data_IF_216472907027
#
_entry.id   IF_216472907027
#
_cell.length_a   1.000
_cell.length_b   1.000
_cell.length_c   1.000
_cell.angle_alpha   90.00
_cell.angle_beta   90.00
_cell.angle_gamma   90.00
#
_symmetry.space_group_name_H-M   'P 1'
#
loop_
_entity.id
_entity.type
_entity.pdbx_description
1 polymer ?
#
# COMPACT_ATOMS: atom_id res chain seq x y z
N UNK A 1 12.48 22.64 -11.53
CA UNK A 1 11.50 22.10 -9.88
C UNK A 1 11.69 20.32 -9.82
N UNK A 2 12.25 20.38 -9.02
CA UNK A 2 12.18 18.61 -8.53
C UNK A 2 10.39 17.99 -8.48
N UNK A 3 10.22 16.92 -9.28
CA UNK A 3 8.85 16.38 -8.91
C UNK A 3 8.41 16.24 -7.69
N UNK A 4 7.51 15.55 -7.28
CA UNK A 4 7.14 15.19 -6.40
C UNK A 4 6.95 13.52 -6.51
N UNK A 5 7.01 13.04 -5.31
CA UNK A 5 7.12 11.47 -4.47
C UNK A 5 5.75 11.25 -3.87
N UNK A 6 4.99 10.29 -4.52
CA UNK A 6 4.06 9.60 -3.50
C UNK A 6 4.06 8.09 -3.21
N UNK A 7 4.15 8.08 -2.05
CA UNK A 7 4.93 6.81 -1.53
C UNK A 7 3.61 5.73 -1.14
N UNK A 8 3.32 4.40 -1.62
CA UNK A 8 2.16 3.76 -0.86
C UNK A 8 2.40 2.51 -1.26
N UNK A 9 1.45 1.21 -1.02
CA UNK A 9 2.10 -0.15 -1.16
C UNK A 9 0.73 -0.33 -1.75
N UNK A 10 1.09 -1.53 -2.49
CA UNK A 10 0.10 -1.98 -3.67
C UNK A 10 -0.21 -3.73 -3.09
N UNK A 11 0.58 -4.04 -2.20
CA UNK A 11 0.49 -5.44 -1.88
C UNK A 11 0.84 -5.55 -0.54
N UNK A 12 -0.09 -5.96 0.46
CA UNK A 12 -0.15 -6.12 1.98
C UNK A 12 -0.34 -7.47 2.26
N UNK A 13 0.77 -7.60 3.38
CA UNK A 13 0.48 -9.08 4.74
C UNK A 13 -0.66 -8.70 5.74
N UNK A 14 -1.58 -9.21 5.47
CA UNK A 14 -2.85 -9.27 5.61
C UNK A 14 -3.26 -10.75 6.66
N UNK A 15 -4.25 -10.13 7.27
CA UNK A 15 -5.02 -11.38 8.00
C UNK A 15 -5.60 -12.11 7.02
N UNK A 16 -5.52 -11.78 5.73
CA UNK A 16 -6.10 -12.65 4.65
C UNK A 16 -5.07 -13.39 4.07
N UNK A 17 -3.90 -12.98 4.34
CA UNK A 17 -2.64 -13.92 3.64
C UNK A 17 -2.11 -12.59 2.72
N UNK A 18 -1.38 -12.56 1.77
CA UNK A 18 -1.16 -11.56 0.70
C UNK A 18 -1.92 -11.07 -0.23
N UNK A 19 -2.27 -9.92 0.04
CA UNK A 19 -3.38 -9.24 -0.71
C UNK A 19 -2.79 -8.24 -1.69
N UNK A 20 -3.51 -8.50 -3.03
CA UNK A 20 -2.65 -7.68 -4.22
C UNK A 20 -3.89 -6.67 -5.10
N UNK A 21 -3.48 -5.63 -4.97
CA UNK A 21 -3.80 -4.18 -5.23
C UNK A 21 -3.52 -3.56 -6.95
N UNK A 22 -1.96 -4.33 -7.43
CA UNK A 22 -1.21 -3.73 -8.25
C UNK A 22 -2.28 -3.52 -9.89
N UNK A 23 -3.16 -4.16 -10.15
CA UNK A 23 -3.71 -4.49 -11.17
C UNK A 23 -4.41 -2.51 -11.20
N UNK A 24 -5.33 -2.37 -10.80
CA UNK A 24 -5.79 -1.13 -10.32
C UNK A 24 -5.02 -0.02 -10.39
N UNK A 25 -3.96 -0.18 -9.80
CA UNK A 25 -2.68 1.24 -9.89
C UNK A 25 -1.87 1.33 -11.21
N UNK A 26 -2.33 0.01 -11.90
CA UNK A 26 -1.69 0.01 -13.19
C UNK A 26 -2.25 0.35 -14.83
N UNK A 27 -3.68 0.41 -14.02
CA UNK A 27 -4.42 0.40 -15.27
C UNK A 27 -4.59 2.30 -15.88
N UNK A 28 -4.36 2.05 -17.29
CA UNK A 28 -4.25 3.54 -17.93
C UNK A 28 -3.35 3.62 -18.03
N UNK A 29 -2.16 2.73 -18.33
CA UNK A 29 -0.75 2.93 -18.79
C UNK A 29 -0.79 2.82 -19.99
N UNK A 30 -0.01 3.78 -20.40
CA UNK A 30 0.20 3.13 -22.06
C UNK A 30 1.16 2.39 -21.97
N UNK A 31 1.99 2.35 -21.24
CA UNK A 31 3.80 1.21 -21.12
C UNK A 31 3.98 0.69 -20.04
N UNK A 32 4.09 -0.21 -19.82
CA UNK A 32 4.75 -0.83 -18.55
C UNK A 32 5.61 -2.09 -18.65
N UNK A 33 6.54 -1.78 -18.15
CA UNK A 33 7.55 -2.55 -18.03
C UNK A 33 7.62 -3.52 -16.69
N UNK A 34 7.27 -5.34 -17.29
CA UNK A 34 7.22 -5.77 -16.10
C UNK A 34 9.00 -6.85 -15.65
N UNK A 35 9.27 -6.59 -14.85
CA UNK A 35 10.44 -7.28 -14.29
C UNK A 35 10.56 -8.49 -13.64
N UNK A 36 11.31 -9.78 -14.37
CA UNK A 36 10.74 -10.94 -13.90
C UNK A 36 12.15 -11.66 -13.33
N UNK A 37 12.40 -12.45 -12.24
CA UNK A 37 13.80 -12.65 -11.91
C UNK A 37 13.52 -13.32 -10.23
N UNK A 38 13.97 -13.82 -9.98
CA UNK A 38 14.82 -14.46 -8.73
C UNK A 38 15.15 -13.47 -7.74
N UNK A 39 14.92 -13.58 -6.29
CA UNK A 39 15.42 -13.01 -5.01
C UNK A 39 17.13 -12.22 -4.97
N UNK A 40 17.33 -10.86 -4.91
CA UNK A 40 18.36 -10.21 -5.25
C UNK A 40 19.04 -9.83 -6.77
N UNK A 41 18.48 -9.75 -7.78
CA UNK A 41 18.48 -9.52 -9.32
C UNK A 41 18.33 -8.24 -10.05
N UNK A 42 18.48 -7.05 -8.41
CA UNK A 42 18.56 -6.04 -8.85
C UNK A 42 17.27 -4.95 -9.16
N UNK A 43 16.26 -5.85 -9.19
CA UNK A 43 14.89 -5.35 -9.59
C UNK A 43 14.90 -3.94 -8.79
N UNK A 44 14.58 -3.60 -7.80
CA UNK A 44 13.91 -2.97 -6.64
C UNK A 44 15.54 -1.45 -7.26
N UNK A 45 16.43 -1.95 -6.99
CA UNK A 45 17.28 -0.91 -7.41
C UNK A 45 17.38 -0.47 -8.78
N UNK A 46 17.24 -1.09 -9.49
CA UNK A 46 16.87 -0.42 -10.81
C UNK A 46 15.46 0.73 -11.63
N UNK A 47 14.25 0.17 -10.14
CA UNK A 47 13.29 0.80 -10.56
C UNK A 47 13.61 2.23 -8.75
N UNK A 48 14.24 2.31 -8.79
CA UNK A 48 14.34 3.19 -7.90
C UNK A 48 15.60 4.35 -8.63
N UNK A 49 16.30 3.90 -8.76
CA UNK A 49 17.47 4.49 -10.00
C UNK A 49 16.56 5.06 -10.84
N UNK A 50 15.68 4.60 -11.62
CA UNK A 50 14.71 5.22 -12.23
C UNK A 50 13.91 6.22 -11.89
N UNK A 51 13.31 5.72 -10.82
CA UNK A 51 12.28 7.06 -10.16
C UNK A 51 13.08 7.79 -9.73
N UNK A 52 14.40 7.74 -9.38
CA UNK A 52 14.90 9.11 -8.84
C UNK A 52 15.51 10.65 -9.78
N UNK A 53 15.83 9.03 -11.05
CA UNK A 53 16.49 10.41 -12.28
C UNK A 53 14.88 11.12 -12.66
N UNK A 54 13.80 10.82 -12.45
CA UNK A 54 12.31 10.58 -13.13
C UNK A 54 12.58 12.52 -12.70
N UNK A 55 12.34 12.50 -11.14
CA UNK A 55 11.99 12.77 -9.77
C UNK A 55 13.20 14.28 -10.47
N UNK A 56 14.39 14.02 -10.53
CA UNK A 56 15.60 15.14 -10.85
C UNK A 56 15.28 15.68 -12.14
N UNK A 57 14.51 15.18 -13.28
CA UNK A 57 13.90 16.00 -14.60
C UNK A 57 12.55 16.37 -14.05
N UNK A 58 11.85 16.69 -12.70
CA UNK A 58 10.74 17.51 -12.62
C UNK A 58 9.53 16.91 -12.79
N UNK A 59 9.22 15.53 -12.77
CA UNK A 59 8.11 14.91 -13.28
C UNK A 59 7.34 14.46 -11.47
N UNK A 60 6.31 14.39 -11.33
CA UNK A 60 5.36 13.80 -10.52
C UNK A 60 5.98 11.91 -10.31
N UNK A 61 6.12 11.50 -9.48
CA UNK A 61 6.19 9.99 -9.74
C UNK A 61 5.64 9.32 -8.28
N UNK A 62 5.17 7.82 -8.63
CA UNK A 62 4.39 7.27 -7.09
C UNK A 62 5.39 5.63 -7.42
N UNK A 63 6.16 5.73 -6.00
CA UNK A 63 6.54 4.46 -5.82
C UNK A 63 5.67 3.61 -5.18
N UNK A 64 6.15 1.97 -5.41
CA UNK A 64 4.78 1.24 -5.02
C UNK A 64 6.09 0.17 -4.16
N UNK A 65 6.03 0.27 -2.38
CA UNK A 65 7.10 -0.38 -1.88
C UNK A 65 6.29 -1.30 -1.46
N UNK A 66 7.20 -2.33 -1.21
CA UNK A 66 7.40 -4.08 -0.80
C UNK A 66 6.93 -3.57 0.37
N UNK A 67 5.77 -5.08 0.70
CA UNK A 67 5.34 -4.49 2.35
C UNK A 67 6.19 -6.07 3.17
N UNK A 68 6.81 -6.49 2.34
CA UNK A 68 7.99 -7.74 3.12
C UNK A 68 9.54 -6.88 3.16
N UNK A 69 9.90 -6.25 2.71
CA UNK A 69 11.30 -5.47 2.45
C UNK A 69 11.18 -3.94 3.03
N UNK A 70 11.02 -3.47 4.01
CA UNK A 70 11.59 -1.61 3.94
C UNK A 70 12.42 -0.69 3.56
N UNK A 71 13.45 -1.83 2.64
CA UNK A 71 14.13 -1.39 1.91
C UNK A 71 14.22 -1.38 0.54
N UNK A 72 12.68 -2.09 0.02
CA UNK A 72 12.70 -2.21 -1.16
C UNK A 72 11.45 -1.84 -2.01
N UNK A 73 11.62 -1.35 -3.01
CA UNK A 73 10.07 -1.23 -4.02
C UNK A 73 10.05 -2.07 -4.96
N UNK A 74 8.43 -2.37 -4.84
CA UNK A 74 8.20 -3.40 -6.22
C UNK A 74 7.69 -2.44 -7.35
N UNK A 75 7.08 -1.45 -7.54
CA UNK A 75 7.18 -0.35 -8.57
C UNK A 75 7.37 0.90 -8.83
N UNK A 76 7.39 1.51 -9.92
CA UNK A 76 7.53 3.19 -10.15
C UNK A 76 6.12 3.42 -11.33
N UNK A 77 5.67 4.81 -10.81
CA UNK A 77 4.85 5.18 -11.77
C UNK A 77 5.06 6.78 -11.95
N UNK A 78 5.34 7.23 -13.00
CA UNK A 78 5.54 8.39 -13.75
C UNK A 78 3.85 8.69 -14.34
N UNK A 79 2.57 9.34 -14.03
CA UNK A 79 1.33 9.32 -14.27
C UNK A 79 1.54 10.26 -15.51
N UNK A 80 2.47 11.21 -15.86
CA UNK A 80 2.34 12.42 -16.79
C UNK A 80 2.74 11.84 -17.87
N UNK A 81 3.67 10.67 -17.91
CA UNK A 81 3.57 9.72 -19.25
C UNK A 81 2.98 8.63 -19.15
N UNK A 82 2.55 8.33 -17.98
CA UNK A 82 1.48 7.39 -18.26
C UNK A 82 2.48 5.98 -18.54
N UNK A 83 3.58 6.12 -17.89
CA UNK A 83 4.87 4.85 -18.29
C UNK A 83 4.46 3.88 -16.59
N UNK A 84 5.10 2.60 -16.39
CA UNK A 84 5.81 2.24 -15.10
C UNK A 84 6.57 1.28 -15.40
N UNK A 85 7.06 0.88 -14.83
CA UNK A 85 8.04 -0.57 -13.94
C UNK A 85 7.14 -1.27 -12.73
N UNK A 86 7.28 -2.46 -12.28
CA UNK A 86 7.21 -3.62 -12.03
C UNK A 86 7.76 -4.76 -11.57
N UNK A 87 7.47 -4.94 -10.08
CA UNK A 87 7.88 -5.87 -9.92
C UNK A 87 6.73 -7.45 -10.15
N UNK A 88 7.61 -8.50 -11.04
CA UNK A 88 6.09 -9.69 -11.60
C UNK A 88 6.69 -10.76 -10.85
N UNK A 89 7.34 -11.00 -9.83
CA UNK A 89 7.28 -11.84 -9.24
C UNK A 89 6.98 -12.71 -8.36
N UNK A 90 6.43 -13.63 -7.81
CA UNK A 90 5.59 -14.21 -6.91
C UNK A 90 6.04 -13.36 -5.10
N UNK A 91 5.15 -12.53 -4.58
CA UNK A 91 3.70 -13.44 -4.79
C UNK A 91 2.89 -12.33 -5.78
N UNK A 92 3.34 -11.04 -6.04
CA UNK A 92 3.41 -10.02 -6.84
C UNK A 92 3.15 -10.37 -8.45
N UNK A 93 2.32 -11.33 -8.84
CA UNK A 93 2.03 -12.17 -9.99
C UNK A 93 1.04 -11.16 -11.00
N UNK A 94 1.85 -10.45 -12.11
CA UNK A 94 1.26 -9.17 -13.14
C UNK A 94 1.22 -10.18 -14.07
N UNK A 95 0.13 -10.75 -14.82
CA UNK A 95 -0.70 -10.85 -16.11
C UNK A 95 -0.42 -9.67 -16.74
N UNK A 96 0.12 -9.82 -17.97
CA UNK A 96 -0.09 -8.51 -18.87
C UNK A 96 -1.51 -9.00 -19.65
N UNK A 97 -1.99 -7.81 -19.65
CA UNK A 97 -3.46 -8.24 -21.05
C UNK A 97 -3.25 -7.47 -22.66
N UNK A 98 -2.31 -6.76 -22.82
CA UNK A 98 -2.11 -6.74 -24.31
C UNK A 98 -0.59 -6.50 -24.25
N UNK A 99 -0.19 -7.74 -23.77
CA UNK A 99 1.41 -7.91 -24.21
C UNK A 99 1.66 -7.57 -25.46
N UNK A 100 2.72 -6.77 -25.49
CA UNK A 100 3.68 -6.20 -26.41
C UNK A 100 3.14 -4.71 -27.30
N UNK A 101 1.91 -4.31 -26.84
CA UNK A 101 1.41 -2.71 -26.62
C UNK A 101 1.70 -2.06 -25.33
N UNK A 102 0.89 -2.50 -24.82
CA UNK A 102 1.25 -2.11 -23.10
C UNK A 102 2.47 -2.50 -22.26
N UNK A 103 2.45 -4.10 -22.28
CA UNK A 103 2.97 -4.51 -21.02
C UNK A 103 4.36 -5.61 -22.16
N UNK A 104 5.35 -5.56 -21.40
CA UNK A 104 6.32 -5.73 -21.68
C UNK A 104 7.36 -6.53 -20.64
N UNK A 105 7.36 -7.90 -21.01
CA UNK A 105 8.34 -8.62 -20.31
C UNK A 105 10.11 -8.11 -19.82
N UNK A 106 10.72 -7.79 -19.19
CA UNK A 106 12.22 -8.33 -18.70
C UNK A 106 12.66 -8.75 -18.19
N UNK A 107 13.27 -10.02 -18.72
CA UNK A 107 13.76 -11.18 -17.76
C UNK A 107 15.20 -10.86 -17.58
N UNK A 108 15.37 -10.61 -15.69
CA UNK A 108 16.20 -10.13 -15.38
C UNK A 108 16.99 -11.60 -15.19
N UNK A 109 16.79 -12.14 -15.01
CA UNK A 109 16.88 -14.05 -15.32
C UNK A 109 18.13 -14.51 -15.85
N UNK A 110 18.33 -13.63 -16.97
CA UNK A 110 19.84 -14.01 -17.93
C UNK A 110 20.80 -13.40 -17.54
N UNK A 111 20.96 -12.95 -16.10
CA UNK A 111 21.83 -11.98 -15.88
C UNK A 111 22.41 -13.06 -14.78
N UNK A 112 22.37 -14.27 -14.39
CA UNK A 112 22.45 -14.99 -13.35
C UNK A 112 23.16 -16.06 -14.48
N UNK A 113 24.57 -16.53 -13.12
CA UNK A 113 25.40 -18.14 -13.56
C UNK A 113 24.54 -19.03 -13.17
N UNK A 114 23.56 -19.95 -13.39
CA UNK A 114 22.85 -21.03 -13.28
C UNK A 114 23.61 -22.13 -12.73
N UNK A 115 25.14 -22.19 -13.09
CA UNK A 115 25.80 -23.15 -12.60
C UNK A 115 26.48 -23.11 -11.43
N UNK A 116 26.59 -22.02 -11.02
CA UNK A 116 26.82 -21.50 -9.69
C UNK A 116 25.84 -21.77 -8.60
N UNK A 117 24.33 -21.27 -9.69
CA UNK A 117 23.30 -22.13 -8.38
C UNK A 117 23.01 -22.78 -8.15
N UNK A 118 23.11 -23.93 -9.64
CA UNK A 118 22.92 -24.90 -9.33
C UNK A 118 23.96 -25.94 -8.42
N UNK A 119 24.75 -25.59 -8.02
CA UNK A 119 26.06 -25.98 -6.96
C UNK A 119 25.28 -25.79 -5.14
N UNK A 120 24.36 -24.77 -5.19
CA UNK A 120 24.01 -23.95 -3.97
C UNK A 120 22.30 -24.84 -4.13
N UNK A 121 21.82 -25.25 -4.99
CA UNK A 121 20.66 -25.90 -4.96
C UNK A 121 19.92 -26.53 -3.29
N UNK A 122 20.58 -27.39 -3.01
CA UNK A 122 20.22 -27.70 -1.68
C UNK A 122 19.76 -26.35 -0.21
N UNK A 123 20.69 -25.13 -0.46
CA UNK A 123 20.52 -24.31 0.32
C UNK A 123 19.64 -23.48 -0.02
N UNK A 124 19.16 -23.35 -1.48
CA UNK A 124 18.26 -22.20 -2.21
C UNK A 124 16.80 -23.31 -1.50
N UNK A 125 16.70 -24.45 -2.33
CA UNK A 125 15.44 -24.91 -1.49
C UNK A 125 15.33 -24.79 -0.11
N UNK A 126 16.11 -24.88 1.01
CA UNK A 126 15.97 -24.95 2.54
C UNK A 126 15.42 -23.40 2.87
N UNK A 127 15.90 -22.70 1.98
CA UNK A 127 15.74 -21.34 2.44
C UNK A 127 14.36 -20.79 1.43
N UNK A 128 13.91 -21.16 0.44
CA UNK A 128 12.80 -20.98 -0.07
C UNK A 128 11.46 -21.55 1.04
N UNK A 129 12.04 -22.98 1.17
CA UNK A 129 10.89 -23.74 2.37
C UNK A 129 10.67 -23.24 3.74
N UNK A 130 12.19 -22.46 4.16
CA UNK A 130 11.45 -21.43 5.67
C UNK A 130 11.56 -20.22 5.36
N UNK A 131 11.37 -19.76 4.07
CA UNK A 131 10.86 -18.35 4.07
C UNK A 131 9.20 -18.51 3.56
N UNK A 132 8.57 -19.36 3.20
CA UNK A 132 7.23 -19.85 2.69
C UNK A 132 6.86 -20.25 4.23
N UNK A 133 7.47 -21.33 4.91
CA UNK A 133 7.04 -21.15 6.39
C UNK A 133 6.68 -20.48 6.98
N UNK A 134 7.77 -19.41 7.12
CA UNK A 134 7.25 -17.91 8.12
C UNK A 134 6.44 -17.60 7.84
N UNK A 135 6.35 -16.99 5.90
CA UNK A 135 5.55 -16.77 5.87
C UNK A 135 3.85 -17.50 5.93
N UNK A 136 3.77 -18.15 6.12
CA UNK A 136 2.73 -19.11 5.86
C UNK A 136 2.09 -18.97 7.90
N UNK A 137 2.97 -18.91 8.67
CA UNK A 137 2.73 -18.89 10.25
C UNK A 137 2.54 -17.42 10.03
N UNK A 138 3.07 -16.55 9.70
CA UNK A 138 2.97 -14.95 9.87
C UNK A 138 1.60 -14.53 9.62
N UNK A 139 0.91 -15.12 8.33
CA UNK A 139 -0.26 -15.68 7.95
C UNK A 139 -1.48 -15.77 9.17
N UNK A 140 -1.52 -16.97 9.32
CA UNK A 140 -1.83 -17.74 10.39
C UNK A 140 -2.18 -17.02 11.70
N UNK A 141 -0.94 -16.20 11.89
CA UNK A 141 -1.16 -15.45 13.44
C UNK A 141 -2.09 -14.16 13.03
N UNK A 142 -1.99 -13.56 11.81
CA UNK A 142 -3.28 -12.20 11.65
C UNK A 142 -4.11 -13.13 11.44
N UNK A 143 -4.45 -13.78 11.33
CA UNK A 143 -5.68 -14.35 11.03
C UNK A 143 -6.64 -14.95 12.14
N UNK A 144 -5.63 -15.14 13.46
CA UNK A 144 -6.25 -15.67 14.69
C UNK A 144 -6.53 -14.07 15.07
N UNK A 145 -5.38 -13.16 15.09
CA UNK A 145 -5.19 -11.46 15.56
C UNK A 145 -7.01 -10.94 15.27
N UNK A 146 -7.21 -10.89 13.62
CA UNK A 146 -8.22 -10.62 13.33
C UNK A 146 -9.52 -11.07 13.95
N UNK A 147 -9.90 -12.28 14.27
CA UNK A 147 -10.95 -13.17 15.38
C UNK A 147 -10.57 -12.37 16.95
N UNK A 148 -10.28 -12.29 17.14
CA UNK A 148 -9.59 -11.30 18.23
C UNK A 148 -9.60 -9.49 18.08
N UNK A 149 -9.23 -9.49 16.76
CA UNK A 149 -10.09 -8.41 16.83
C UNK A 149 -11.35 -7.60 16.50
N UNK A 150 -12.42 -8.72 15.65
CA UNK A 150 -13.69 -9.03 15.85
C UNK A 150 -14.69 -8.87 17.06
N UNK A 151 -13.74 -9.61 17.97
CA UNK A 151 -13.95 -9.81 19.36
C UNK A 151 -14.16 -8.32 20.15
N UNK A 152 -12.81 -7.81 20.38
CA UNK A 152 -13.05 -6.46 20.42
C UNK A 152 -13.91 -5.20 20.06
N UNK A 153 -13.95 -5.09 18.31
CA UNK A 153 -15.13 -4.48 17.82
C UNK A 153 -16.19 -4.98 17.84
N UNK A 154 -17.12 -6.03 18.48
CA UNK A 154 -18.26 -6.56 19.18
C UNK A 154 -18.54 -5.36 20.58
N UNK A 155 -17.45 -5.08 21.69
CA UNK A 155 -17.91 -4.32 22.42
C UNK A 155 -18.83 -2.87 22.02
N UNK A 156 -18.15 -2.56 21.02
CA UNK A 156 -18.84 -0.88 20.61
C UNK A 156 -19.59 -0.89 19.68
N UNK A 157 -19.74 -2.14 18.79
CA UNK A 157 -21.16 -2.19 17.56
C UNK A 157 -22.14 -2.21 18.41
N UNK A 158 -22.35 -2.98 19.64
CA UNK A 158 -23.16 -3.30 20.38
C UNK A 158 -23.43 -1.97 21.22
N UNK A 159 -22.78 -0.84 20.74
CA UNK A 159 -22.97 0.33 22.43
C UNK A 159 -23.05 1.69 20.88
N UNK A 160 -22.70 1.49 19.91
CA UNK A 160 -23.29 2.70 18.92
C UNK A 160 -24.45 3.39 18.62
N UNK A 161 -24.18 4.38 18.32
CA UNK A 161 -25.79 4.80 17.76
C UNK A 161 -25.53 5.21 16.37
N UNK A 162 -26.38 4.07 16.12
CA UNK A 162 -26.03 4.18 13.97
C UNK A 162 -26.64 5.20 13.57
N UNK A 163 -27.78 5.71 14.05
CA UNK A 163 -28.49 6.63 13.52
C UNK A 163 -28.02 7.81 13.58
N UNK A 164 -27.40 8.21 14.38
CA UNK A 164 -26.45 9.44 14.68
C UNK A 164 -24.84 8.93 13.77
N UNK A 165 -24.53 7.57 13.62
CA UNK A 165 -23.36 7.08 12.65
C UNK A 165 -23.46 7.90 11.18
N UNK A 166 -24.84 7.60 10.76
CA UNK A 166 -25.28 7.80 9.84
C UNK A 166 -25.36 9.20 9.39
N UNK A 167 -26.32 10.10 10.46
CA UNK A 167 -26.44 11.51 10.43
C UNK A 167 -25.04 12.12 10.06
N UNK A 168 -24.22 11.88 10.99
CA UNK A 168 -22.51 12.05 10.80
C UNK A 168 -21.74 12.28 9.18
N UNK A 169 -22.19 11.15 8.83
CA UNK A 169 -21.43 10.38 7.68
C UNK A 169 -22.53 11.27 6.66
N UNK A 170 -23.36 11.36 6.55
CA UNK A 170 -24.41 11.92 5.29
C UNK A 170 -24.01 13.69 5.81
N UNK A 171 -23.94 14.26 6.95
CA UNK A 171 -23.14 15.60 7.32
C UNK A 171 -21.79 15.82 6.83
N UNK A 172 -20.87 14.97 6.78
CA UNK A 172 -19.55 15.02 6.25
C UNK A 172 -19.87 14.82 4.16
N UNK A 173 -20.50 13.81 4.09
CA UNK A 173 -20.84 13.62 2.11
C UNK A 173 -21.49 15.25 1.81
N UNK A 174 -22.09 15.76 2.55
CA UNK A 174 -22.87 16.98 2.26
C UNK A 174 -21.80 18.04 2.00
N UNK A 175 -21.11 18.29 3.39
CA UNK A 175 -19.84 19.42 3.68
C UNK A 175 -18.69 19.07 2.50
N UNK A 176 -17.81 18.10 2.26
CA UNK A 176 -17.32 17.54 1.64
C UNK A 176 -17.12 17.48 0.25
N UNK A 177 -18.13 17.25 -0.22
CA UNK A 177 -19.11 17.09 -1.73
C UNK A 177 -19.44 18.54 -1.98
N UNK A 178 -20.82 18.46 -1.32
CA UNK A 178 -21.97 19.88 -1.62
C UNK A 178 -22.57 19.80 -3.31
N UNK A 179 -22.64 20.56 -4.25
CA UNK A 179 -22.99 20.46 -5.12
C UNK A 179 -21.90 20.59 -6.25
N UNK A 180 -20.81 19.89 -5.99
CA UNK A 180 -19.49 19.85 -6.59
C UNK A 180 -19.85 18.61 -7.74
N UNK A 181 -19.20 18.14 -8.93
CA UNK A 181 -19.31 17.14 -10.04
C UNK A 181 -17.95 16.73 -9.97
N UNK A 182 -17.69 16.23 -10.17
CA UNK A 182 -16.16 15.76 -10.83
C UNK A 182 -16.26 15.43 -12.07
N UNK A 183 -14.62 14.97 -12.60
CA UNK A 183 -14.73 15.04 -14.37
C UNK A 183 -14.58 13.39 -15.25
N UNK A 184 -14.25 12.56 -14.05
CA UNK A 184 -13.56 11.32 -14.47
C UNK A 184 -13.74 10.32 -13.26
N UNK A 185 -14.60 9.62 -13.16
CA UNK A 185 -15.02 8.35 -12.08
C UNK A 185 -13.36 7.32 -12.19
N UNK A 186 -12.59 7.76 -11.48
CA UNK A 186 -11.78 6.46 -11.57
C UNK A 186 -11.47 6.28 -9.53
N UNK A 187 -11.60 4.88 -9.40
CA UNK A 187 -11.37 4.67 -7.94
C UNK A 187 -10.06 4.09 -7.94
N UNK A 188 -8.67 3.98 -7.28
CA UNK A 188 -8.04 3.54 -7.11
C UNK A 188 -7.67 2.92 -5.79
N UNK A 189 -7.72 1.42 -5.87
CA UNK A 189 -7.44 0.68 -4.78
C UNK A 189 -5.98 0.90 -4.01
N UNK A 190 -5.42 1.12 -2.84
CA UNK A 190 -4.12 1.59 -2.18
C UNK A 190 -3.85 0.80 -1.08
N UNK A 191 -2.95 0.70 -0.42
CA UNK A 191 -2.61 0.54 1.31
C UNK A 191 -2.08 1.83 1.58
N UNK A 192 -2.45 2.23 2.68
CA UNK A 192 -1.06 3.51 3.05
C UNK A 192 -0.30 3.46 3.47
N UNK A 193 0.41 1.80 4.00
CA UNK A 193 0.75 1.52 4.97
C UNK A 193 0.37 0.08 5.28
N UNK A 194 1.46 -0.56 5.81
CA UNK A 194 2.09 -2.43 5.56
C UNK A 194 2.44 -2.73 6.85
N UNK A 195 2.12 -3.80 7.47
CA UNK A 195 2.50 -4.77 8.35
C UNK A 195 4.25 -5.85 7.51
N UNK A 196 5.19 -4.67 8.36
CA UNK A 196 6.32 -5.26 7.41
C UNK A 196 7.18 -5.71 8.47
N UNK A 197 8.32 -6.29 7.74
CA UNK A 197 9.29 -6.78 9.22
C UNK A 197 9.87 -5.97 10.26
N UNK A 198 9.96 -5.11 10.29
CA UNK A 198 9.58 -3.82 11.35
C UNK A 198 8.98 -3.05 11.82
N UNK A 199 7.52 -3.30 12.02
CA UNK A 199 6.41 -3.18 12.35
C UNK A 199 5.54 -2.30 11.37
N UNK A 200 4.24 -1.95 11.94
CA UNK A 200 3.62 -0.96 11.15
C UNK A 200 4.42 0.29 10.35
N UNK A 201 4.28 0.33 8.92
CA UNK A 201 4.94 1.42 8.20
C UNK A 201 4.05 1.93 7.51
N UNK A 202 3.75 3.18 7.55
CA UNK A 202 2.72 4.33 6.69
C UNK A 202 3.78 5.32 6.19
N UNK A 203 2.50 5.94 4.78
CA UNK A 203 3.10 7.34 4.46
C UNK A 203 2.16 8.46 4.61
N UNK A 204 1.26 8.12 5.18
CA UNK A 204 0.09 8.92 5.54
C UNK A 204 0.87 10.45 5.73
N UNK A 205 1.63 11.15 5.77
CA UNK A 205 2.00 12.57 6.18
C UNK A 205 2.84 12.41 4.76
N UNK A 206 3.13 11.36 3.63
CA UNK A 206 3.56 11.97 2.66
C UNK A 206 2.62 11.84 1.51
N UNK A 207 1.31 11.25 1.66
CA UNK A 207 0.46 10.90 0.70
C UNK A 207 -0.75 12.40 0.93
N UNK A 208 -0.51 12.67 2.15
CA UNK A 208 -1.05 13.94 2.63
C UNK A 208 -0.76 15.84 2.36
N UNK A 209 0.59 15.43 2.18
CA UNK A 209 1.15 16.24 1.63
C UNK A 209 0.55 17.37 0.68
N UNK A 210 0.54 19.08 1.00
CA UNK A 210 -0.08 19.71 0.06
C UNK A 210 -1.65 19.89 -0.46
N UNK A 211 -2.15 18.72 0.80
CA UNK A 211 -3.85 18.88 0.73
C UNK A 211 -3.85 20.17 1.78
N UNK A 212 -4.97 20.96 1.50
CA UNK A 212 -5.23 21.88 2.64
C UNK A 212 -6.00 21.30 3.62
N UNK A 213 -7.14 20.24 3.44
CA UNK A 213 -7.50 19.75 4.12
C UNK A 213 -7.65 18.14 4.59
N UNK A 214 -7.81 18.27 5.91
CA UNK A 214 -7.14 16.53 6.79
C UNK A 214 -8.16 16.31 7.82
N UNK A 215 -8.68 15.16 7.70
CA UNK A 215 -9.49 14.84 8.69
C UNK A 215 -9.77 13.29 9.35
N UNK A 216 -9.14 13.73 10.85
CA UNK A 216 -8.39 12.87 11.56
C UNK A 216 -9.28 11.81 12.42
N UNK A 217 -9.86 11.04 11.98
CA UNK A 217 -10.90 9.97 12.45
C UNK A 217 -10.30 9.59 13.37
N UNK A 218 -10.87 9.80 14.51
CA UNK A 218 -10.84 9.10 15.99
C UNK A 218 -11.48 8.09 16.43
N UNK A 219 -11.35 7.36 17.29
CA UNK A 219 -12.50 6.17 17.68
C UNK A 219 -11.95 4.98 18.18
N UNK A 220 -12.81 4.06 18.37
CA UNK A 220 -12.39 2.69 18.92
C UNK A 220 -12.45 1.36 17.75
N UNK A 221 -11.72 0.43 17.54
CA UNK A 221 -12.11 -0.70 17.01
C UNK A 221 -14.13 -1.03 16.85
N UNK A 222 -14.22 -1.29 15.92
CA UNK A 222 -16.01 -1.36 15.35
C UNK A 222 -16.86 -0.03 15.56
N UNK A 223 -16.10 0.95 16.05
CA UNK A 223 -16.59 2.20 15.89
C UNK A 223 -17.12 3.41 14.52
N UNK A 224 -17.71 2.44 13.38
CA UNK A 224 -17.74 2.93 12.25
C UNK A 224 -17.41 3.21 11.10
N UNK A 225 -15.73 3.72 11.83
CA UNK A 225 -14.92 4.28 10.71
C UNK A 225 -14.94 3.98 9.24
N UNK A 226 -14.63 2.60 9.53
CA UNK A 226 -14.82 1.88 7.59
C UNK A 226 -15.48 2.28 7.18
N UNK A 227 -16.94 1.95 7.58
CA UNK A 227 -18.14 2.19 6.93
C UNK A 227 -18.20 3.48 6.88
N UNK A 228 -17.99 4.65 7.68
CA UNK A 228 -17.96 6.11 6.75
C UNK A 228 -17.04 6.19 5.77
N UNK A 229 -15.93 5.90 5.52
CA UNK A 229 -14.90 6.01 4.83
C UNK A 229 -15.22 5.28 3.11
N UNK A 230 -16.31 4.14 3.03
CA UNK A 230 -16.62 3.11 2.30
C UNK A 230 -18.05 4.17 1.77
N UNK A 231 -18.54 5.04 2.71
CA UNK A 231 -19.91 5.76 2.11
C UNK A 231 -19.23 6.76 1.38
N UNK A 232 -18.53 7.50 1.86
CA UNK A 232 -17.44 8.67 1.24
C UNK A 232 -16.57 8.15 0.29
N UNK A 233 -16.34 7.25 0.00
CA UNK A 233 -15.47 6.91 -1.45
C UNK A 233 -17.06 6.41 -2.72
N UNK A 234 -17.54 5.89 -1.98
CA UNK A 234 -18.99 5.46 -2.82
C UNK A 234 -19.37 6.77 -3.45
N UNK A 235 -19.68 8.20 -2.35
CA UNK A 235 -20.63 9.50 -2.98
C UNK A 235 -19.57 10.48 -3.83
N UNK A 236 -18.09 9.87 -3.85
CA UNK A 236 -17.54 10.63 -4.62
C UNK A 236 -17.25 10.22 -5.76
N UNK A 237 -17.28 8.64 -6.00
CA UNK A 237 -17.30 8.02 -7.16
C UNK A 237 -18.74 8.31 -7.64
N UNK A 238 -19.83 8.08 -7.32
CA UNK A 238 -20.98 8.40 -8.08
C UNK A 238 -21.40 9.99 -8.47
N UNK A 239 -21.02 10.58 -8.10
CA UNK A 239 -20.22 12.18 -8.15
C UNK A 239 -19.29 12.49 -9.33
N UNK A 240 -18.41 11.09 -9.60
CA UNK A 240 -17.92 11.47 -10.68
C UNK A 240 -16.24 12.09 -10.36
N UNK A 241 -15.56 11.68 -9.41
CA UNK A 241 -14.37 12.55 -8.97
C UNK A 241 -13.47 11.15 -9.11
N UNK A 242 -11.84 11.23 -9.43
CA UNK A 242 -11.00 10.35 -8.91
C UNK A 242 -10.95 10.19 -7.44
N UNK A 243 -11.01 8.95 -7.08
CA UNK A 243 -10.69 9.06 -5.20
C UNK A 243 -9.84 7.63 -5.34
N UNK A 244 -8.91 8.07 -4.61
CA UNK A 244 -7.66 7.27 -4.13
C UNK A 244 -8.41 6.19 -2.55
N UNK A 245 -8.63 5.24 -2.98
CA UNK A 245 -8.67 4.68 -1.66
C UNK A 245 -8.10 3.31 -0.51
N UNK A 246 -7.59 4.06 0.43
CA UNK A 246 -6.31 3.27 1.07
C UNK A 246 -6.97 2.24 2.24
N UNK A 247 -7.17 0.77 1.36
CA UNK A 247 -7.13 0.02 2.74
C UNK A 247 -6.60 -0.69 3.88
N UNK A 248 -7.29 -1.19 5.01
CA UNK A 248 -5.84 -1.18 6.06
C UNK A 248 -5.27 -2.73 5.73
N UNK A 249 -3.92 -2.20 6.10
CA UNK A 249 -2.90 -3.42 6.05
C UNK A 249 -2.98 -4.26 6.73
N UNK A 250 -3.72 -4.49 7.59
CA UNK A 250 -4.08 -5.58 8.56
C UNK A 250 -5.48 -6.37 7.91
N UNK A 251 -6.84 -5.66 7.91
CA UNK A 251 -8.13 -6.32 7.25
C UNK A 251 -7.74 -5.52 5.94
N UNK A 252 -7.96 -6.01 4.79
CA UNK A 252 -7.83 -5.61 2.94
C UNK A 252 -9.31 -5.10 2.95
N UNK A 253 -10.56 -5.93 3.96
CA UNK A 253 -12.16 -5.44 3.78
C UNK A 253 -11.95 -3.72 4.67
N UNK A 254 -11.17 -3.65 5.63
CA UNK A 254 -11.44 -2.21 6.21
C UNK A 254 -11.24 -1.12 5.52
N UNK A 255 -11.32 -0.15 4.97
CA UNK A 255 -10.59 1.19 5.16
C UNK A 255 -10.03 2.43 5.79
N UNK A 256 -8.90 2.47 5.65
CA UNK A 256 -8.20 3.67 6.96
C UNK A 256 -8.30 4.80 6.28
N UNK A 257 -8.22 4.82 4.78
CA UNK A 257 -8.31 6.51 4.26
C UNK A 257 -9.07 6.57 3.18
N UNK A 258 -9.25 8.18 2.41
CA UNK A 258 -9.59 8.29 1.17
C UNK A 258 -8.94 9.43 0.61
N UNK A 259 -8.51 9.88 0.01
CA UNK A 259 -8.30 11.09 -0.73
C UNK A 259 -9.30 11.41 -1.99
N UNK A 260 -9.19 12.80 -2.28
CA UNK A 260 -10.47 12.73 -3.23
C UNK A 260 -9.14 14.18 -3.41
N UNK A 261 -8.08 14.23 -3.88
CA UNK A 261 -7.00 15.47 -4.39
C UNK A 261 -7.79 16.53 -5.25
N UNK A 262 -8.83 16.37 -5.90
CA UNK A 262 -9.08 17.49 -7.13
C UNK A 262 -10.51 18.42 -5.65
N UNK A 263 -10.50 18.03 -4.51
CA UNK A 263 -11.62 18.53 -3.30
C UNK A 263 -10.56 19.13 -2.54
N UNK A 264 -9.29 18.69 -2.49
CA UNK A 264 -8.16 19.12 -1.69
C UNK A 264 -8.36 18.76 -0.58
N UNK A 265 -8.70 17.29 -0.10
CA UNK A 265 -8.86 16.51 0.95
C UNK A 265 -8.46 15.38 1.60
N UNK A 266 -8.13 15.02 1.93
CA UNK A 266 -7.70 13.43 3.06
C UNK A 266 -8.52 13.43 4.30
N UNK A 267 -9.11 11.91 4.35
CA UNK A 267 -9.65 11.42 5.16
C UNK A 267 -9.83 10.27 5.55
N UNK A 268 -8.81 10.20 6.81
CA UNK A 268 -8.23 8.65 7.30
C UNK A 268 -8.55 8.54 9.00
N UNK A 269 -8.31 7.17 9.47
CA UNK A 269 -8.02 6.77 10.69
C UNK A 269 -6.74 7.25 11.20
N UNK A 270 -6.87 7.68 12.28
CA UNK A 270 -5.89 8.13 12.59
C UNK A 270 -5.74 7.23 14.36
N UNK A 271 -6.03 6.32 14.02
CA UNK A 271 -5.79 5.70 15.69
C UNK A 271 -4.70 4.45 15.48
N UNK A 272 -3.83 3.79 16.31
CA UNK A 272 -2.91 2.94 16.80
C UNK A 272 -3.32 1.71 15.54
N UNK A 273 -2.27 1.91 14.80
CA UNK A 273 -0.66 2.34 14.89
C UNK A 273 -0.35 3.25 14.07
N UNK A 274 -0.97 3.73 13.43
CA UNK A 274 -0.93 5.16 12.47
C UNK A 274 -1.46 6.41 13.04
N UNK A 275 -1.26 6.91 14.03
CA UNK A 275 -2.13 7.89 15.53
C UNK A 275 -1.10 9.39 15.04
N UNK A 276 -1.98 9.78 14.38
CA UNK A 276 -1.37 11.22 14.42
C UNK A 276 -2.27 13.01 14.85
N UNK A 277 -1.64 13.60 15.05
CA UNK A 277 -2.60 14.85 15.66
C UNK A 277 -2.65 16.07 14.74
N UNK A 278 -3.55 17.02 14.53
CA UNK A 278 -4.06 18.07 14.23
C UNK A 278 -2.13 19.05 14.33
N UNK A 279 -1.49 19.87 13.03
CA UNK A 279 -0.59 20.04 12.96
C UNK A 279 -0.61 21.60 12.05
N UNK A 280 -1.49 21.33 11.23
CA UNK A 280 -1.43 22.66 9.94
C UNK A 280 -3.13 23.14 10.50
N UNK A 281 -3.17 24.36 9.23
CA UNK A 281 -4.67 24.75 9.12
C UNK A 281 -5.23 24.13 8.11
N UNK A 282 -6.93 23.51 8.27
CA UNK A 282 -7.46 22.93 7.79
C UNK A 282 -7.82 21.55 8.33
N UNK A 283 -6.53 21.07 9.32
CA UNK A 283 -6.49 19.78 10.20
C UNK A 283 -8.08 19.94 10.86
N UNK A 284 -8.98 19.07 11.04
CA UNK A 284 -10.28 18.72 12.15
C UNK A 284 -9.77 17.50 12.28
N UNK A 285 -10.53 17.20 13.41
CA UNK A 285 -10.70 15.54 14.22
C UNK A 285 -12.48 15.17 13.90
N UNK A 286 -12.32 14.26 13.50
CA UNK A 286 -13.84 13.36 13.64
C UNK A 286 -13.49 12.15 14.69
N UNK A 287 -14.17 12.64 16.17
CA UNK A 287 -14.13 11.71 17.45
C UNK A 287 -15.34 11.17 17.06
N UNK A 288 -15.32 9.52 16.61
CA UNK A 288 -16.39 9.06 16.21
C UNK A 288 -17.08 8.05 17.65
N UNK A 289 -15.45 8.18 18.34
CA UNK A 289 -16.38 8.01 19.85
C UNK A 289 -16.99 8.70 20.75
N UNK A 290 -16.78 10.51 21.15
CA UNK A 290 -17.55 11.41 21.51
C UNK A 290 -19.17 11.20 20.83
N UNK A 291 -19.13 11.11 19.53
CA UNK A 291 -20.14 11.66 18.41
C UNK A 291 -21.24 10.69 18.58
N UNK A 292 -20.86 8.89 18.74
CA UNK A 292 -21.84 8.16 18.09
C UNK A 292 -21.29 6.69 19.21
N UNK A 293 -20.77 6.79 20.54
CA UNK A 293 -20.59 5.51 21.16
C UNK A 293 -21.39 5.66 22.36
N UNK A 294 -22.06 5.23 23.04
CA UNK A 294 -22.70 5.48 24.58
C UNK A 294 -21.44 6.01 25.47
N UNK A 295 -22.21 6.82 26.30
CA UNK A 295 -21.16 7.43 26.91
C UNK A 295 -21.00 6.04 28.05
N UNK A 296 -19.72 5.99 28.77
CA UNK A 296 -19.20 4.59 30.07
C UNK A 296 -18.85 3.71 29.16
N UNK A 297 -19.20 3.31 28.35
CA UNK A 297 -18.57 2.10 27.32
C UNK A 297 -17.57 1.29 27.67
N UNK A 298 -16.39 2.25 27.67
CA UNK A 298 -14.98 1.67 28.04
C UNK A 298 -14.94 1.34 29.78
N UNK A 299 -15.94 2.38 30.40
CA UNK A 299 -15.56 1.84 32.02
C UNK A 299 -16.44 0.57 32.04
N UNK A 300 -17.50 0.51 31.13
CA UNK A 300 -18.30 -1.09 31.43
C UNK A 300 -17.40 -1.87 31.30
N UNK A 301 -17.27 -1.98 30.52
CA UNK A 301 -16.39 -3.44 29.56
C UNK A 301 -14.61 -2.97 30.29
N UNK A 302 -14.23 -2.50 30.78
CA UNK A 302 -12.91 -1.83 30.84
C UNK A 302 -11.70 -3.37 31.58
N UNK A 303 -12.17 -4.72 32.09
CA UNK A 303 -11.59 -5.66 32.11
C UNK A 303 -11.40 -6.14 30.46
N UNK A 304 -12.85 -6.39 29.67
CA UNK A 304 -12.72 -7.25 28.68
C UNK A 304 -11.71 -6.70 27.70
N UNK A 305 -12.33 -4.96 27.71
CA UNK A 305 -11.20 -4.43 26.45
C UNK A 305 -9.47 -4.72 26.98
N UNK A 306 -9.53 -4.03 28.37
CA UNK A 306 -7.44 -4.72 28.71
C UNK A 306 -7.10 -5.62 27.94
N UNK A 307 -8.08 -6.99 28.57
CA UNK A 307 -7.64 -8.48 28.09
C UNK A 307 -7.80 -8.95 26.84
N UNK A 308 -8.88 -8.28 25.50
CA UNK A 308 -8.89 -8.27 24.38
C UNK A 308 -7.44 -7.55 23.47
N UNK A 309 -7.42 -6.39 24.54
CA UNK A 309 -6.22 -5.60 23.49
C UNK A 309 -4.95 -6.14 24.15
N UNK A 310 -4.11 -6.84 25.10
CA UNK A 310 -3.35 -7.76 25.59
C UNK A 310 -3.48 -8.87 24.71
N UNK A 311 -4.19 -9.41 23.87
CA UNK A 311 -4.32 -10.67 23.79
C UNK A 311 -4.13 -10.14 22.10
N UNK A 312 -4.69 -8.99 21.26
CA UNK A 312 -4.27 -8.84 19.76
C UNK A 312 -3.37 -8.40 20.09
N UNK A 313 -2.55 -7.45 20.73
CA UNK A 313 -1.14 -7.10 20.77
C UNK A 313 -0.24 -8.01 20.75
N UNK A 314 -0.18 -9.05 21.49
CA UNK A 314 0.35 -10.11 21.77
C UNK A 314 0.58 -10.49 20.21
N UNK A 315 -0.77 -11.53 19.42
CA UNK A 315 -0.67 -12.11 18.39
C UNK A 315 -0.31 -11.46 17.39
N UNK A 316 -0.44 -10.13 17.21
CA UNK A 316 0.08 -9.14 16.31
C UNK A 316 1.57 -9.32 16.25
N UNK A 317 2.45 -9.12 17.48
CA UNK A 317 3.57 -9.08 17.74
C UNK A 317 3.76 -10.31 17.15
N UNK A 318 3.43 -11.77 17.40
CA UNK A 318 3.71 -13.29 16.86
C UNK A 318 3.78 -13.20 15.72
N UNK A 319 2.48 -12.74 14.88
CA UNK A 319 2.63 -12.57 13.38
C UNK A 319 3.94 -11.41 12.81
N UNK A 320 4.01 -10.67 13.41
CA UNK A 320 5.45 -9.47 12.90
C UNK A 320 6.90 -10.17 12.85
N UNK A 321 6.86 -11.04 14.06
CA UNK A 321 8.36 -11.86 14.04
C UNK A 321 8.06 -12.94 13.31
N UNK A 322 7.19 -13.20 12.23
CA UNK A 322 7.67 -14.27 11.54
C UNK A 322 7.38 -13.66 10.11
N UNK A 323 7.45 -12.51 9.71
CA UNK A 323 7.39 -11.34 9.03
C UNK A 323 9.11 -11.07 9.23
N UNK A 324 9.70 -10.77 9.54
CA UNK A 324 11.13 -10.50 10.36
C UNK A 324 11.72 -12.03 10.35
N UNK A 325 11.14 -13.10 10.64
CA UNK A 325 12.55 -14.21 10.48
C UNK A 325 11.84 -14.72 8.72
N UNK A 326 10.91 -14.43 7.63
CA UNK A 326 10.99 -14.50 6.51
C UNK A 326 11.99 -13.56 5.70
N UNK A 327 11.93 -12.24 5.80
CA UNK A 327 12.85 -11.47 5.63
C UNK A 327 14.38 -12.09 6.08
N UNK A 328 14.70 -12.22 7.55
CA UNK A 328 16.07 -12.56 7.47
C UNK A 328 16.38 -14.28 7.04
N UNK A 329 15.71 -14.83 6.44
CA UNK A 329 16.05 -15.90 6.14
C UNK A 329 16.22 -15.59 4.47
N UNK A 330 15.17 -14.51 3.88
CA UNK A 330 15.12 -14.22 2.46
C UNK A 330 16.37 -13.38 2.11
N UNK A 331 16.91 -12.06 3.12
CA UNK A 331 18.16 -11.78 2.89
C UNK A 331 19.76 -12.65 2.63
N UNK A 332 19.23 -13.95 3.07
CA UNK A 332 20.20 -14.90 2.94
C UNK A 332 20.46 -15.54 1.48
N UNK A 333 19.17 -15.82 0.97
CA UNK A 333 18.89 -16.49 -0.13
C UNK A 333 18.94 -15.92 -1.08
N UNK A 334 19.11 -13.76 -1.03
CA UNK A 334 19.12 -12.81 -1.75
C UNK A 334 20.94 -12.70 -1.74
N UNK A 335 20.92 -13.10 -0.71
CA UNK A 335 23.13 -12.95 -1.24
C UNK A 335 23.82 -13.93 -2.04
N UNK A 336 22.91 -15.00 -2.15
CA UNK A 336 23.81 -16.67 -3.36
C UNK A 336 23.29 -16.44 -3.82
N UNK A 337 21.61 -15.03 -4.63
CA UNK A 337 21.51 -14.91 -6.33
C UNK A 337 22.45 -13.37 -6.25
N UNK A 338 22.92 -12.65 -5.35
CA UNK A 338 23.66 -11.72 -5.63
C UNK A 338 25.11 -12.26 -6.06
N UNK A 339 25.58 -13.02 -5.35
CA UNK A 339 27.04 -13.62 -5.68
C UNK A 339 26.91 -14.10 -7.12
N UNK A 340 25.94 -14.73 -7.33
CA UNK A 340 25.95 -15.66 -8.77
C UNK A 340 25.54 -14.36 -10.14
N UNK A 341 25.07 -13.05 -9.88
CA UNK A 341 24.69 -12.03 -11.08
C UNK A 341 25.96 -11.22 -11.47
N UNK A 342 25.65 -11.02 -12.97
CA UNK A 342 26.28 -10.18 -13.53
C UNK A 342 25.13 -8.78 -13.86
N UNK A 343 26.02 -7.79 -13.08
CA UNK A 343 24.84 -6.35 -12.82
C UNK A 343 24.95 -5.72 -14.22
N UNK A 344 26.30 -6.07 -14.84
CA UNK A 344 26.19 -5.11 -16.65
C UNK A 344 25.08 -5.24 -17.11
N UNK A 345 24.29 -6.75 -17.06
CA UNK A 345 23.35 -6.76 -18.12
C UNK A 345 22.31 -6.24 -17.56
N UNK A 346 22.20 -6.52 -16.09
CA UNK A 346 20.79 -5.37 -15.30
C UNK A 346 20.86 -3.97 -15.62
N UNK A 347 22.42 -3.21 -15.41
CA UNK A 347 22.37 -1.97 -15.52
C UNK A 347 22.10 -1.44 -17.42
N UNK A 348 22.42 -2.43 -18.31
CA UNK A 348 22.22 -2.07 -19.97
C UNK A 348 20.33 -2.25 -19.67
N UNK A 349 19.61 -3.02 -19.34
CA UNK A 349 18.08 -3.02 -18.97
C UNK A 349 17.34 -1.75 -18.44
N UNK A 350 18.67 -1.28 -17.36
CA UNK A 350 18.09 0.14 -16.99
C UNK A 350 18.28 1.26 -17.91
N UNK A 351 19.13 0.74 -18.69
CA UNK A 351 19.59 2.15 -19.81
C UNK A 351 18.69 2.17 -20.74
N UNK A 352 18.09 0.72 -21.52
CA UNK A 352 17.01 0.79 -22.41
C UNK A 352 16.15 1.09 -21.28
N UNK A 353 15.22 1.03 -20.72
CA UNK A 353 14.10 1.30 -20.06
C UNK A 353 13.83 2.98 -20.05
N UNK A 354 15.14 3.51 -19.88
CA UNK A 354 15.41 5.11 -19.65
C UNK A 354 15.19 5.48 -21.08
N UNK A 355 15.67 5.04 -22.36
CA UNK A 355 15.82 5.95 -23.08
C UNK A 355 14.28 5.51 -23.93
N UNK A 356 13.28 4.51 -23.29
CA UNK A 356 12.28 4.26 -23.79
C UNK A 356 11.23 5.41 -23.24
N UNK A 357 11.40 5.60 -21.91
CA UNK A 357 10.95 6.66 -21.17
C UNK A 357 11.04 8.15 -21.67
N UNK A 358 12.49 7.96 -21.76
CA UNK A 358 12.86 9.26 -22.27
C UNK A 358 12.48 10.04 -24.01
N UNK A 359 11.91 9.00 -24.67
CA UNK A 359 11.31 9.04 -26.42
C UNK A 359 10.12 9.40 -26.26
N UNK A 360 9.49 8.48 -25.21
CA UNK A 360 7.68 8.60 -24.68
C UNK A 360 7.48 10.07 -24.36
N UNK A 361 8.83 10.30 -23.38
CA UNK A 361 8.49 12.14 -22.88
C UNK A 361 8.81 13.32 -23.76
N UNK A 362 9.68 13.11 -24.77
CA UNK A 362 9.83 13.72 -26.28
C UNK A 362 8.54 14.25 -27.16
N UNK A 363 8.05 12.85 -26.84
CA UNK A 363 6.32 12.78 -28.11
C UNK A 363 5.51 13.17 -27.16
N UNK A 364 5.37 13.04 -25.73
CA UNK A 364 4.44 14.31 -25.04
C UNK A 364 4.60 15.36 -25.09
N UNK A 365 5.76 15.96 -24.76
CA UNK A 365 5.87 17.64 -25.37
C UNK A 365 5.91 18.13 -26.30
N UNK A 366 5.79 17.06 -27.89
CA UNK A 366 5.46 17.84 -28.95
C UNK A 366 4.13 17.65 -29.27
N UNK A 367 3.45 17.03 -28.47
CA UNK A 367 1.97 16.74 -28.56
C UNK A 367 1.02 18.34 -27.50
N UNK A 368 2.00 18.95 -27.28
CA UNK A 368 1.20 19.84 -26.55
C UNK A 368 1.93 21.00 -26.79
N UNK A 369 2.66 21.16 -27.42
CA UNK A 369 3.26 22.61 -28.50
C UNK A 369 2.14 22.56 -29.69
#
# INVERSE_FOLDING_TARGET
MTGNVLNYYAGGNTARGFHNLYEENLKGLDRLFILKGGPGTGKSSLIKAIGREWVEKGYDIEFLHCSSDNKSVDGVIIPKLKVGIVDGTSPHVIEPKMPGVVEEYINLGIAWDSDKLRKQKLEIERFVSEASKAFQSAYARFKEALLIHDEWEKIYIDNIDFNKANELTDQLIQKLFADKSGRKSLVKHRFLGAATPKGAVDFVPNLTEGLPHRYFIKGRPGSGKSTMLKKLAKAAEEKGFEVEVYHCGFDPNSLDMVIVRELGFAIFDSTAPHEYFPSREGDEIIDMYALIVTPGTDEKYAKEIRDVSIQYKAKMNEAMSFLAKAKSVRDKLERIYIAAMDFSIVDAYKEEIQKEFERIAATVIEKQQ
#
